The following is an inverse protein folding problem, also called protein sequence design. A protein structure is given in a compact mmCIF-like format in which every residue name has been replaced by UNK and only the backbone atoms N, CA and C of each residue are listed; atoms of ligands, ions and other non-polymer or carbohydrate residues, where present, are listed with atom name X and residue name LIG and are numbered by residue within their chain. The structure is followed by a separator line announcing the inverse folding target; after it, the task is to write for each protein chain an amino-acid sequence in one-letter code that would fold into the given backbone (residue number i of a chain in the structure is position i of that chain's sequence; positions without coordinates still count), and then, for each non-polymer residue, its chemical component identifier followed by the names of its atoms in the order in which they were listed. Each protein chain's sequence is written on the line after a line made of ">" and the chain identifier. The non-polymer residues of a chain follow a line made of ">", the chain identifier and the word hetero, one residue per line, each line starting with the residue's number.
data_IF_713513615335
#
_entry.id   IF_713513615335
#
_cell.length_a   1.000
_cell.length_b   1.000
_cell.length_c   1.000
_cell.angle_alpha   90.00
_cell.angle_beta   90.00
_cell.angle_gamma   90.00
#
_symmetry.space_group_name_H-M   'P 1'
#
loop_
_entity.id
_entity.type
_entity.pdbx_description
1 polymer ?
#
# COMPACT_ATOMS: atom_id res chain seq x y z
N UNK A 1 7.99 1.23 -5.97
CA UNK A 1 8.72 0.55 -5.16
C UNK A 1 8.09 0.81 -3.82
N UNK A 2 8.38 0.20 -2.61
CA UNK A 2 7.60 0.34 -1.63
C UNK A 2 8.69 0.33 -0.54
N UNK A 3 8.92 0.77 0.03
CA UNK A 3 9.98 1.27 1.09
C UNK A 3 9.54 0.65 2.36
N UNK A 4 10.58 0.11 3.36
CA UNK A 4 10.24 -0.54 4.81
C UNK A 4 9.72 0.45 5.16
N UNK A 5 8.98 -0.22 6.55
CA UNK A 5 8.43 0.84 7.49
C UNK A 5 9.61 1.19 8.13
N UNK A 6 10.28 0.52 8.46
CA UNK A 6 11.46 0.62 9.32
C UNK A 6 12.43 2.04 8.59
N UNK A 7 12.80 1.96 7.21
CA UNK A 7 13.51 3.22 6.43
C UNK A 7 12.66 4.19 6.85
N UNK A 8 11.27 4.10 6.54
CA UNK A 8 10.32 5.29 6.73
C UNK A 8 10.60 6.26 8.25
N UNK A 9 10.63 5.37 9.14
CA UNK A 9 10.62 5.85 10.72
C UNK A 9 11.51 6.29 11.04
N UNK A 10 12.74 5.64 10.73
CA UNK A 10 14.36 6.04 10.30
C UNK A 10 14.73 7.81 9.86
N UNK A 11 13.95 7.97 8.88
CA UNK A 11 14.00 8.91 7.88
C UNK A 11 13.03 10.25 8.89
N UNK A 12 11.39 9.91 9.04
CA UNK A 12 10.99 10.83 9.82
C UNK A 12 11.51 11.17 11.41
N UNK A 13 12.53 10.25 11.79
CA UNK A 13 12.49 10.43 13.16
C UNK A 13 13.59 11.00 12.75
N UNK A 14 14.64 11.05 12.24
CA UNK A 14 16.02 12.32 11.41
C UNK A 14 15.43 13.55 11.23
N UNK A 15 14.13 13.90 10.81
CA UNK A 15 14.14 15.22 10.73
C UNK A 15 13.03 15.65 11.48
N UNK A 16 12.69 14.70 12.41
CA UNK A 16 11.74 15.76 13.52
C UNK A 16 12.90 15.93 14.45
N UNK A 17 14.19 14.86 15.06
CA UNK A 17 15.01 15.43 15.55
C UNK A 17 16.07 16.59 14.97
N UNK A 18 15.48 17.49 14.12
CA UNK A 18 16.00 18.74 13.57
C UNK A 18 16.91 18.69 12.32
N UNK A 19 17.37 17.11 12.12
CA UNK A 19 17.38 16.85 10.35
C UNK A 19 16.77 17.46 9.85
N UNK A 20 17.41 17.89 8.40
CA UNK A 20 16.65 18.77 7.40
C UNK A 20 16.27 17.56 6.13
N UNK A 21 15.23 17.82 5.51
CA UNK A 21 13.95 17.09 4.73
C UNK A 21 15.07 16.48 3.53
N UNK A 22 16.13 17.86 2.95
CA UNK A 22 16.79 17.33 1.64
C UNK A 22 18.35 16.60 2.29
N UNK A 23 18.84 16.84 3.07
CA UNK A 23 19.94 16.40 3.87
C UNK A 23 19.31 14.34 4.00
N UNK A 24 18.06 14.23 4.65
CA UNK A 24 17.32 12.90 4.95
C UNK A 24 17.29 12.19 3.83
N UNK A 25 16.86 13.09 2.45
CA UNK A 25 16.71 13.08 1.50
C UNK A 25 18.03 12.10 0.69
N UNK A 26 19.19 12.63 0.89
CA UNK A 26 20.52 12.24 0.45
C UNK A 26 21.28 11.39 1.39
N UNK A 27 21.38 10.96 2.98
CA UNK A 27 21.13 10.17 3.40
C UNK A 27 20.95 9.02 3.28
N UNK A 28 19.86 9.40 3.28
CA UNK A 28 18.50 7.83 2.89
C UNK A 28 18.50 7.42 1.38
N UNK A 29 18.99 7.86 0.40
CA UNK A 29 19.09 7.56 -0.32
C UNK A 29 17.66 7.41 -1.20
N UNK A 30 16.84 8.63 -0.43
CA UNK A 30 15.28 8.41 -0.61
C UNK A 30 15.12 9.58 -1.91
N UNK A 31 14.02 9.67 -2.39
CA UNK A 31 13.38 11.31 -3.29
C UNK A 31 13.08 12.33 -2.06
N UNK A 32 13.25 13.27 -2.17
CA UNK A 32 12.64 14.29 -1.70
C UNK A 32 10.73 14.41 -1.21
N UNK A 33 10.51 13.75 -2.29
CA UNK A 33 9.26 13.72 -2.70
C UNK A 33 8.77 12.57 -1.74
N UNK A 34 9.36 11.64 -1.25
CA UNK A 34 8.87 10.39 -0.33
C UNK A 34 9.44 10.79 0.95
N UNK A 35 10.06 11.49 1.74
CA UNK A 35 10.86 12.38 3.22
C UNK A 35 9.09 13.56 2.93
N UNK A 36 8.88 14.25 1.91
CA UNK A 36 7.54 14.91 1.97
C UNK A 36 6.66 13.68 2.34
N UNK A 37 5.96 13.13 1.57
CA UNK A 37 5.08 12.07 1.95
C UNK A 37 4.88 11.58 3.08
N UNK A 38 6.29 10.83 3.65
CA UNK A 38 5.74 10.90 4.86
C UNK A 38 5.63 11.60 6.49
N UNK A 39 6.47 12.60 6.02
CA UNK A 39 6.19 13.57 6.66
C UNK A 39 4.87 14.10 6.75
N UNK A 40 3.63 14.28 6.08
CA UNK A 40 2.57 14.45 5.95
C UNK A 40 2.14 13.35 6.39
N UNK A 41 2.18 12.05 6.78
CA UNK A 41 1.10 11.14 6.70
C UNK A 41 1.10 10.62 8.80
N UNK A 42 -0.10 10.45 8.98
CA UNK A 42 -0.19 9.90 10.08
C UNK A 42 0.44 8.47 10.27
N UNK A 43 -0.12 7.77 9.26
CA UNK A 43 0.65 6.91 9.42
C UNK A 43 1.77 6.20 8.30
N UNK A 44 2.44 4.97 8.88
CA UNK A 44 3.78 5.18 7.58
C UNK A 44 4.00 3.89 7.37
N UNK A 45 2.72 2.83 7.54
CA UNK A 45 2.70 1.55 6.76
C UNK A 45 2.30 1.80 5.54
N UNK A 46 3.23 1.39 4.51
CA UNK A 46 2.62 0.91 2.66
C UNK A 46 1.52 0.96 2.71
N UNK A 47 1.24 1.57 1.45
CA UNK A 47 -0.26 1.14 1.45
C UNK A 47 -0.17 -0.42 1.08
N UNK A 48 -1.19 -1.11 1.18
CA UNK A 48 -1.48 -2.60 1.24
C UNK A 48 -1.48 -3.16 -0.31
N UNK A 49 -0.78 -3.57 -0.82
CA UNK A 49 -0.80 -4.36 -2.29
C UNK A 49 -1.70 -5.62 -1.71
N UNK A 50 -2.74 -5.66 -3.15
CA UNK A 50 -3.19 -6.91 -2.57
C UNK A 50 -4.77 -7.23 -2.36
N UNK A 51 -5.34 -6.12 -1.84
CA UNK A 51 -6.77 -5.92 -1.54
C UNK A 51 -7.17 -6.39 -3.50
N UNK A 52 -8.21 -7.08 -3.14
CA UNK A 52 -8.50 -7.53 -4.48
C UNK A 52 -9.78 -6.24 -4.80
N UNK A 53 -9.13 -5.01 -5.31
CA UNK A 53 -10.48 -4.09 -5.96
C UNK A 53 -11.78 -5.09 -6.48
N UNK A 54 -12.85 -4.78 -6.13
CA UNK A 54 -14.17 -4.89 -6.24
C UNK A 54 -14.02 -4.57 -7.94
N UNK A 55 -13.66 -5.37 -9.15
CA UNK A 55 -13.98 -4.68 -10.02
C UNK A 55 -15.69 -4.98 -10.66
N UNK A 56 -15.82 -4.97 -12.12
CA UNK A 56 -17.12 -5.66 -12.50
C UNK A 56 -17.54 -6.74 -11.65
N UNK A 57 -17.15 -7.26 -10.89
CA UNK A 57 -18.14 -8.52 -10.39
C UNK A 57 -17.63 -8.88 -8.82
N UNK A 58 -18.81 -9.27 -8.58
CA UNK A 58 -18.63 -9.35 -6.80
C UNK A 58 -18.33 -10.90 -6.83
N UNK A 59 -17.15 -11.58 -6.30
CA UNK A 59 -16.95 -12.73 -5.92
C UNK A 59 -17.61 -12.90 -5.30
N UNK A 60 -17.51 -12.40 -4.04
CA UNK A 60 -18.76 -13.20 -2.84
C UNK A 60 -20.17 -13.72 -3.72
N UNK A 61 -20.76 -13.02 -4.09
CA UNK A 61 -22.12 -13.36 -4.76
C UNK A 61 -21.94 -14.53 -5.89
N UNK A 62 -20.83 -14.45 -6.63
CA UNK A 62 -20.58 -15.48 -7.74
C UNK A 62 -20.21 -16.62 -7.26
N UNK A 63 -19.71 -16.45 -6.08
CA UNK A 63 -19.27 -17.80 -5.41
C UNK A 63 -20.65 -18.53 -4.92
N UNK A 64 -21.45 -17.78 -4.40
CA UNK A 64 -22.56 -18.24 -3.68
C UNK A 64 -23.32 -19.10 -4.97
N UNK A 65 -23.73 -18.29 -6.02
CA UNK A 65 -24.55 -18.54 -7.23
C UNK A 65 -24.08 -19.56 -7.56
N UNK A 66 -22.82 -20.35 -7.94
CA UNK A 66 -22.02 -21.58 -8.66
C UNK A 66 -22.04 -22.81 -7.80
N UNK A 67 -21.73 -21.86 -5.94
CA UNK A 67 -22.81 -23.25 -5.34
C UNK A 67 -24.04 -23.81 -5.32
N UNK A 68 -24.96 -22.56 -5.79
CA UNK A 68 -26.41 -22.96 -5.29
C UNK A 68 -27.14 -23.53 -7.50
N UNK A 69 -25.87 -23.38 -8.33
CA UNK A 69 -26.09 -24.02 -9.64
C UNK A 69 -25.20 -24.72 -9.77
N UNK A 70 -24.75 -25.90 -9.55
CA UNK A 70 -23.83 -26.55 -9.93
C UNK A 70 -23.58 -26.84 -11.56
N UNK A 71 -25.11 -27.36 -12.14
CA UNK A 71 -24.80 -27.65 -13.31
C UNK A 71 -25.28 -26.51 -14.42
N UNK A 72 -25.17 -25.00 -13.57
CA UNK A 72 -26.07 -24.28 -14.28
C UNK A 72 -24.75 -23.82 -16.33
N UNK A 73 -23.46 -23.76 -15.89
CA UNK A 73 -22.66 -24.12 -16.68
C UNK A 73 -22.63 -25.38 -17.54
N UNK A 74 -23.85 -26.78 -17.42
CA UNK A 74 -23.55 -27.54 -18.63
C UNK A 74 -23.90 -27.27 -19.75
N UNK A 75 -23.43 -27.57 -20.19
CA UNK A 75 -24.23 -27.48 -21.82
C UNK A 75 -23.59 -28.88 -22.50
N UNK A 76 -24.98 -29.30 -22.95
CA UNK A 76 -25.40 -30.49 -23.70
C UNK A 76 -24.89 -30.42 -24.59
#
# INVERSE_FOLDING_TARGET
>A
MTYSVDLRKKVVGFVRNGGGQREAARRFEVSLWCVRDWLARKDLRPQQKGVPRQRKLDKEALRAHVRANPDALLRY
#
